data_IF_632839990861
#
_entry.id   IF_632839990861
#
_cell.length_a   1.000
_cell.length_b   1.000
_cell.length_c   1.000
_cell.angle_alpha   90.00
_cell.angle_beta   90.00
_cell.angle_gamma   90.00
#
_symmetry.space_group_name_H-M   'P 1'
#
loop_
_entity.id
_entity.type
_entity.pdbx_description
1 polymer ?
#
# COMPACT_ATOMS: atom_id res chain seq x y z
N UNK A 1 7.32 -39.17 99.34
CA UNK A 1 6.37 -40.44 98.33
C UNK A 1 7.74 -41.16 97.67
N UNK A 2 7.83 -42.75 97.66
CA UNK A 2 9.02 -43.49 97.50
C UNK A 2 9.39 -43.40 95.97
N UNK A 3 8.64 -42.34 95.20
CA UNK A 3 8.68 -42.58 93.69
C UNK A 3 9.58 -41.82 93.24
N UNK A 4 10.35 -41.21 94.04
CA UNK A 4 11.51 -40.15 93.40
C UNK A 4 13.19 -40.76 94.11
N UNK A 5 13.13 -41.91 94.03
CA UNK A 5 14.03 -42.37 94.84
C UNK A 5 15.25 -42.78 93.28
N UNK A 6 16.02 -41.54 93.43
CA UNK A 6 17.35 -42.31 92.30
C UNK A 6 18.53 -42.71 92.64
N UNK A 7 18.53 -43.03 93.89
CA UNK A 7 19.20 -44.26 93.95
C UNK A 7 18.93 -45.52 94.01
N UNK A 8 17.90 -46.08 92.94
CA UNK A 8 17.54 -47.07 92.62
C UNK A 8 18.16 -47.72 91.72
N UNK A 9 19.09 -49.21 91.31
CA UNK A 9 19.64 -49.16 90.28
C UNK A 9 18.86 -49.05 88.89
N UNK A 10 17.57 -49.97 89.32
CA UNK A 10 16.65 -50.43 88.37
C UNK A 10 16.43 -49.00 87.34
N UNK A 11 16.17 -47.94 87.93
CA UNK A 11 15.79 -46.33 87.41
C UNK A 11 16.82 -46.16 86.38
N UNK A 12 18.54 -46.04 87.02
CA UNK A 12 19.72 -45.97 86.28
C UNK A 12 19.73 -46.56 84.98
N UNK A 13 19.01 -47.63 84.91
CA UNK A 13 19.50 -48.43 84.09
C UNK A 13 18.66 -48.67 83.35
N UNK A 14 17.26 -47.97 83.31
CA UNK A 14 16.23 -47.58 82.58
C UNK A 14 16.18 -46.83 81.78
N UNK A 15 16.79 -45.34 82.33
CA UNK A 15 17.29 -43.97 81.39
C UNK A 15 18.32 -44.38 80.97
N UNK A 16 19.38 -44.98 81.25
CA UNK A 16 20.78 -46.01 80.37
C UNK A 16 20.50 -46.48 79.13
N UNK A 17 19.22 -47.19 78.98
CA UNK A 17 18.33 -48.04 77.92
C UNK A 17 17.90 -46.85 76.98
N UNK A 18 16.77 -45.94 78.13
CA UNK A 18 16.27 -44.69 77.07
C UNK A 18 17.38 -44.34 76.22
N UNK A 19 18.14 -43.71 76.59
CA UNK A 19 19.03 -42.99 76.00
C UNK A 19 20.22 -43.30 75.37
N UNK A 20 20.15 -45.10 74.74
CA UNK A 20 20.22 -45.80 73.76
C UNK A 20 19.56 -45.70 72.78
N UNK A 21 18.25 -46.35 73.33
CA UNK A 21 17.17 -46.43 72.47
C UNK A 21 17.12 -44.72 71.22
N UNK A 22 17.00 -43.78 72.19
CA UNK A 22 16.94 -42.35 71.73
C UNK A 22 18.00 -42.20 70.84
N UNK A 23 18.82 -42.25 70.71
CA UNK A 23 20.37 -42.56 70.63
C UNK A 23 20.10 -43.13 69.22
N UNK A 24 20.12 -44.36 69.13
CA UNK A 24 19.61 -44.77 67.82
C UNK A 24 18.68 -44.13 66.97
N UNK A 25 17.33 -43.99 67.50
CA UNK A 25 16.54 -43.50 66.88
C UNK A 25 17.03 -42.07 66.33
N UNK A 26 17.45 -41.54 66.98
CA UNK A 26 18.06 -39.55 66.64
C UNK A 26 19.03 -40.07 65.25
N UNK A 27 19.90 -40.98 65.18
CA UNK A 27 20.55 -41.51 64.51
C UNK A 27 20.04 -41.99 63.40
N UNK A 28 19.52 -42.84 63.35
CA UNK A 28 18.36 -43.26 61.93
C UNK A 28 17.45 -42.00 61.40
N UNK A 29 17.23 -41.15 61.64
CA UNK A 29 16.57 -40.23 61.82
C UNK A 29 17.20 -39.13 61.22
N UNK A 30 18.57 -38.87 61.29
CA UNK A 30 19.25 -37.75 61.43
C UNK A 30 20.03 -38.07 60.09
N UNK A 31 20.05 -39.79 59.98
CA UNK A 31 20.89 -40.06 59.09
C UNK A 31 20.38 -40.63 57.61
N UNK A 32 18.95 -40.96 58.19
CA UNK A 32 18.38 -41.45 56.99
C UNK A 32 17.28 -40.57 56.15
N UNK A 33 15.98 -40.41 57.40
CA UNK A 33 14.88 -39.64 56.96
C UNK A 33 15.32 -38.34 57.09
N UNK A 34 16.03 -37.78 57.80
CA UNK A 34 16.11 -35.80 56.73
C UNK A 34 16.61 -35.73 55.45
N UNK A 35 17.39 -36.67 55.09
CA UNK A 35 18.32 -36.40 54.06
C UNK A 35 17.76 -36.83 53.19
N UNK A 36 16.72 -37.92 53.11
CA UNK A 36 15.39 -38.11 52.13
C UNK A 36 14.43 -36.88 52.12
N UNK A 37 14.21 -35.89 53.27
CA UNK A 37 13.10 -35.13 52.43
C UNK A 37 13.63 -33.94 52.26
N UNK A 38 14.90 -33.37 53.01
CA UNK A 38 16.01 -32.61 52.03
C UNK A 38 15.58 -32.81 50.71
N UNK A 39 16.23 -33.65 49.74
CA UNK A 39 16.49 -34.16 48.65
C UNK A 39 15.27 -33.98 47.90
N UNK A 40 13.88 -34.31 48.62
CA UNK A 40 12.95 -34.02 47.88
C UNK A 40 12.31 -32.59 48.01
N UNK A 41 12.67 -31.80 48.83
CA UNK A 41 12.45 -30.52 49.12
C UNK A 41 13.61 -29.55 47.51
N UNK A 42 14.88 -30.31 47.88
CA UNK A 42 15.48 -29.96 46.98
C UNK A 42 15.72 -30.08 45.14
N UNK A 43 14.41 -31.46 44.93
CA UNK A 43 14.34 -31.34 43.57
C UNK A 43 13.14 -30.54 43.25
N UNK A 44 12.18 -30.24 44.39
CA UNK A 44 10.72 -29.28 43.68
C UNK A 44 11.38 -27.95 43.97
N UNK A 45 12.25 -27.63 44.71
CA UNK A 45 13.07 -26.00 44.55
C UNK A 45 13.59 -25.88 43.10
N UNK A 46 14.62 -27.13 42.67
CA UNK A 46 15.24 -26.72 41.41
C UNK A 46 14.30 -27.02 40.28
N UNK A 47 13.20 -27.85 40.28
CA UNK A 47 12.18 -28.06 39.41
C UNK A 47 11.19 -26.76 39.30
N UNK A 48 11.51 -26.08 40.26
CA UNK A 48 10.48 -24.66 40.41
C UNK A 48 11.31 -23.96 39.68
N UNK A 49 12.66 -23.43 40.03
CA UNK A 49 13.49 -22.91 39.31
C UNK A 49 13.72 -22.87 37.91
N UNK A 50 13.63 -24.23 37.71
CA UNK A 50 13.91 -24.56 35.83
C UNK A 50 12.66 -24.51 35.69
N UNK A 51 11.58 -24.46 35.58
CA UNK A 51 10.15 -24.42 35.26
C UNK A 51 10.30 -22.49 35.13
N UNK A 52 10.19 -21.91 36.11
CA UNK A 52 10.38 -20.10 35.93
C UNK A 52 11.08 -19.65 35.03
N UNK A 53 12.39 -20.58 35.34
CA UNK A 53 13.64 -20.08 33.94
C UNK A 53 13.21 -20.18 32.47
N UNK A 54 12.38 -21.44 32.33
CA UNK A 54 11.83 -22.02 31.07
C UNK A 54 10.61 -20.46 30.65
N UNK A 55 10.00 -20.32 31.30
CA UNK A 55 9.03 -19.61 31.77
C UNK A 55 9.38 -17.88 30.92
N UNK A 56 10.61 -17.30 31.83
CA UNK A 56 11.07 -16.17 31.66
C UNK A 56 11.68 -16.34 30.04
N UNK A 57 12.24 -17.59 29.88
CA UNK A 57 12.97 -17.60 28.42
C UNK A 57 11.88 -17.98 27.20
N UNK A 58 10.53 -18.37 27.47
CA UNK A 58 9.57 -18.29 26.63
C UNK A 58 8.73 -17.30 26.63
N UNK A 59 8.79 -16.19 27.48
CA UNK A 59 7.93 -15.15 27.55
C UNK A 59 8.99 -13.66 26.54
N UNK A 60 10.61 -14.00 27.09
CA UNK A 60 11.23 -12.44 26.35
C UNK A 60 11.15 -13.00 24.76
N UNK A 61 11.15 -14.75 24.60
CA UNK A 61 11.25 -14.95 23.20
C UNK A 61 9.93 -14.86 22.60
N UNK A 62 8.60 -14.87 23.27
CA UNK A 62 6.94 -14.64 22.68
C UNK A 62 7.44 -12.61 22.67
N UNK A 63 8.03 -11.80 23.47
CA UNK A 63 8.07 -10.79 23.44
C UNK A 63 8.92 -10.14 22.48
N UNK A 64 9.95 -10.30 22.07
CA UNK A 64 10.68 -10.37 20.99
C UNK A 64 10.41 -10.75 19.67
N UNK A 65 9.39 -12.00 19.70
CA UNK A 65 8.77 -11.95 18.48
C UNK A 65 7.55 -11.03 18.11
N UNK A 66 6.83 -10.84 19.03
CA UNK A 66 5.64 -9.61 18.80
C UNK A 66 6.44 -8.18 18.40
N UNK A 67 7.54 -7.94 19.13
CA UNK A 67 8.26 -6.85 18.50
C UNK A 67 8.91 -6.74 17.41
N UNK A 68 9.27 -7.41 16.40
CA UNK A 68 9.71 -8.40 15.18
C UNK A 68 8.47 -7.82 14.52
N UNK A 69 7.53 -8.76 15.09
CA UNK A 69 6.10 -8.71 13.92
C UNK A 69 5.20 -7.25 13.83
N UNK A 70 5.49 -6.57 15.25
CA UNK A 70 5.26 -4.81 14.87
C UNK A 70 5.84 -4.20 13.95
N UNK A 71 7.42 -4.42 13.82
CA UNK A 71 8.44 -3.69 13.15
C UNK A 71 7.84 -4.31 11.63
N UNK A 72 8.30 -5.23 11.30
CA UNK A 72 7.78 -6.06 9.66
C UNK A 72 6.36 -5.48 9.47
N UNK A 73 5.14 -5.38 10.41
CA UNK A 73 4.01 -4.80 10.08
C UNK A 73 4.14 -3.65 9.41
N UNK A 74 4.75 -2.85 10.77
CA UNK A 74 4.74 -0.95 10.50
C UNK A 74 5.63 -0.87 9.12
N UNK A 75 6.57 -1.35 8.85
CA UNK A 75 7.56 -1.65 7.54
C UNK A 75 6.71 -2.07 6.58
N UNK A 76 6.26 -2.98 6.28
CA UNK A 76 5.02 -3.41 5.35
C UNK A 76 4.52 -2.24 5.11
N UNK A 77 3.50 -1.77 5.95
CA UNK A 77 2.45 -0.70 6.14
C UNK A 77 3.28 0.31 5.05
N UNK A 78 4.04 0.67 5.98
CA UNK A 78 5.36 2.25 4.90
C UNK A 78 5.60 2.14 3.49
N UNK A 79 6.18 0.30 3.63
CA UNK A 79 6.43 0.36 1.74
C UNK A 79 5.31 0.66 0.83
N UNK A 80 4.08 -0.02 1.42
CA UNK A 80 3.01 -0.49 0.41
C UNK A 80 2.36 1.34 0.43
N UNK A 81 2.55 1.85 1.47
CA UNK A 81 2.09 3.05 1.35
C UNK A 81 3.21 4.37 0.52
N UNK A 82 4.47 3.99 0.14
CA UNK A 82 5.23 4.62 -0.46
C UNK A 82 5.06 4.15 -2.23
N UNK A 83 4.81 2.63 -2.51
CA UNK A 83 4.30 2.24 -3.48
C UNK A 83 3.01 2.75 -4.24
N UNK A 84 2.32 3.14 -3.31
CA UNK A 84 0.97 3.58 -3.93
C UNK A 84 1.41 5.11 -4.12
N UNK A 85 1.70 5.62 -3.52
CA UNK A 85 2.01 6.89 -3.92
C UNK A 85 2.95 7.24 -4.85
N UNK A 86 4.12 6.71 -5.04
CA UNK A 86 4.50 6.50 -6.46
C UNK A 86 3.68 5.89 -7.79
N UNK A 87 3.07 4.81 -7.37
CA UNK A 87 2.37 4.67 -8.31
C UNK A 87 1.07 5.54 -9.09
N UNK A 88 0.65 6.53 -7.99
CA UNK A 88 -0.45 7.22 -8.66
C UNK A 88 0.73 8.72 -9.02
N UNK A 89 1.73 8.91 -8.74
CA UNK A 89 2.62 10.02 -8.78
C UNK A 89 2.75 9.68 -10.46
N UNK A 90 3.22 8.27 -10.79
CA UNK A 90 3.65 7.99 -12.48
C UNK A 90 2.32 7.67 -13.36
N UNK A 91 1.44 7.06 -12.60
CA UNK A 91 0.33 7.31 -13.68
C UNK A 91 -0.42 9.06 -13.71
N UNK A 92 -0.17 9.43 -12.94
CA UNK A 92 -0.85 11.33 -13.25
C UNK A 92 0.66 11.84 -14.32
N UNK A 93 1.85 11.46 -14.10
CA UNK A 93 2.37 12.25 -14.96
C UNK A 93 2.59 11.11 -16.31
N UNK A 94 2.05 10.08 -16.71
CA UNK A 94 1.97 9.34 -17.71
C UNK A 94 0.24 9.73 -18.24
N UNK A 95 -0.73 9.94 -17.36
CA UNK A 95 -1.93 10.72 -18.33
C UNK A 95 -1.97 12.07 -18.45
N UNK A 96 -0.52 13.13 -17.97
CA UNK A 96 -0.38 14.25 -18.63
C UNK A 96 0.51 14.03 -20.03
N UNK A 97 1.50 13.68 -19.80
CA UNK A 97 2.13 13.02 -20.67
C UNK A 97 1.26 12.95 -22.12
N UNK A 98 -0.25 11.68 -22.11
CA UNK A 98 -0.68 11.48 -22.97
C UNK A 98 -1.75 12.54 -23.32
N UNK A 99 -1.90 13.02 -22.69
CA UNK A 99 -3.32 14.57 -22.64
C UNK A 99 -2.29 15.65 -23.54
N UNK A 100 -1.05 15.56 -23.18
CA UNK A 100 -0.70 16.70 -24.32
C UNK A 100 -0.45 16.08 -25.75
N UNK A 101 0.13 14.77 -25.73
CA UNK A 101 0.01 14.25 -27.44
C UNK A 101 -1.19 14.35 -27.96
N UNK A 102 -2.45 13.93 -26.57
CA UNK A 102 -3.64 14.03 -27.07
C UNK A 102 -4.34 15.18 -28.21
N UNK A 103 -3.99 16.28 -27.09
CA UNK A 103 -4.03 18.36 -27.49
C UNK A 103 -3.26 18.44 -28.77
N UNK A 104 -2.47 17.96 -28.65
CA UNK A 104 -1.38 18.49 -29.82
C UNK A 104 -1.54 17.88 -30.98
N UNK A 105 -2.15 16.37 -31.57
CA UNK A 105 -2.84 15.87 -32.35
C UNK A 105 -3.94 16.69 -32.54
N UNK A 106 -5.19 16.85 -31.67
CA UNK A 106 -6.18 17.59 -32.16
C UNK A 106 -6.54 19.02 -32.69
N UNK A 107 -4.99 19.82 -32.17
CA UNK A 107 -4.85 21.01 -32.61
C UNK A 107 -4.43 21.13 -34.08
N UNK A 108 -3.48 19.89 -34.17
CA UNK A 108 -3.12 19.64 -35.96
C UNK A 108 -4.15 19.69 -36.87
N UNK A 109 -4.90 18.37 -36.17
CA UNK A 109 -6.31 18.00 -36.96
C UNK A 109 -7.53 19.09 -37.44
N UNK A 110 -7.50 20.09 -36.47
CA UNK A 110 -8.29 20.98 -36.20
C UNK A 110 -7.81 21.92 -36.95
N UNK A 111 -6.52 22.41 -37.29
CA UNK A 111 -5.77 23.46 -38.09
C UNK A 111 -5.94 22.80 -39.62
N UNK A 112 -5.40 21.36 -39.75
CA UNK A 112 -6.01 20.66 -41.25
C UNK A 112 -7.22 20.60 -41.75
N UNK A 113 -8.34 20.67 -41.18
CA UNK A 113 -9.93 20.60 -41.14
C UNK A 113 -10.03 22.06 -41.67
N UNK A 114 -9.82 22.80 -40.90
CA UNK A 114 -9.68 24.39 -41.38
C UNK A 114 -9.21 24.55 -42.90
N UNK A 115 -7.88 24.40 -43.08
CA UNK A 115 -7.35 24.48 -44.29
C UNK A 115 -8.07 23.96 -45.31
N UNK A 116 -8.72 22.86 -45.51
CA UNK A 116 -9.41 22.00 -45.97
C UNK A 116 -10.58 22.74 -46.06
N UNK A 117 -11.36 23.02 -45.21
CA UNK A 117 -12.33 23.79 -45.24
C UNK A 117 -12.74 25.33 -45.94
N UNK A 118 -11.46 25.65 -45.85
CA UNK A 118 -11.09 26.98 -46.49
C UNK A 118 -11.18 27.12 -48.03
N UNK A 119 -10.03 25.91 -48.36
CA UNK A 119 -9.58 25.40 -49.69
C UNK A 119 -10.78 25.22 -50.35
N UNK A 120 -12.12 23.90 -49.86
CA UNK A 120 -12.92 24.03 -50.85
C UNK A 120 -14.14 25.40 -50.74
N UNK A 121 -14.41 25.74 -49.84
CA UNK A 121 -14.73 27.21 -49.63
C UNK A 121 -14.77 28.07 -51.17
N UNK A 122 -13.13 28.05 -50.78
CA UNK A 122 -12.43 28.94 -52.24
C UNK A 122 -13.12 28.44 -53.76
N UNK A 123 -12.75 27.01 -53.59
CA UNK A 123 -12.76 26.24 -55.02
C UNK A 123 -14.49 26.05 -55.58
N UNK A 124 -15.22 26.12 -54.44
CA UNK A 124 -16.60 26.65 -54.70
C UNK A 124 -17.06 28.00 -55.13
N UNK A 125 -16.77 28.75 -54.61
CA UNK A 125 -16.62 30.28 -55.03
C UNK A 125 -16.07 30.56 -56.61
N UNK A 126 -14.86 29.93 -56.72
CA UNK A 126 -14.64 29.81 -57.93
C UNK A 126 -15.20 29.02 -58.94
N UNK A 127 -15.48 28.02 -58.49
CA UNK A 127 -16.94 27.40 -59.60
C UNK A 127 -18.06 28.03 -59.95
N UNK A 128 -18.80 28.83 -58.71
CA UNK A 128 -19.61 29.55 -59.00
C UNK A 128 -19.61 30.92 -59.89
N UNK A 129 -18.44 31.59 -59.43
CA UNK A 129 -18.05 32.34 -60.60
C UNK A 129 -17.67 32.12 -62.07
N UNK A 130 -17.34 31.28 -62.16
CA UNK A 130 -17.16 30.50 -63.77
C UNK A 130 -18.24 30.41 -64.05
N UNK A 131 -19.52 29.96 -63.82
CA UNK A 131 -20.72 29.51 -64.31
C UNK A 131 -21.38 30.50 -64.13
N UNK A 132 -21.00 31.28 -63.33
CA UNK A 132 -22.10 33.12 -63.19
C UNK A 132 -21.89 33.43 -64.18
N UNK A 133 -19.96 33.18 -64.65
CA UNK A 133 -19.78 34.41 -65.97
C UNK A 133 -20.23 33.59 -67.46
N UNK A 134 -20.41 32.19 -67.40
CA UNK A 134 -20.43 31.58 -68.61
C UNK A 134 -22.07 31.69 -68.53
N UNK A 135 -22.95 31.84 -67.73
CA UNK A 135 -24.35 32.04 -67.62
C UNK A 135 -24.80 33.08 -68.45
N UNK A 136 -23.86 34.38 -67.77
CA UNK A 136 -24.13 35.63 -67.82
C UNK A 136 -23.75 35.89 -69.31
N UNK A 137 -22.74 35.61 -69.82
CA UNK A 137 -22.15 35.69 -70.86
C UNK A 137 -23.18 35.15 -71.93
N UNK A 138 -23.53 33.62 -72.24
CA UNK A 138 -24.79 33.56 -72.67
C UNK A 138 -26.07 34.14 -73.13
N UNK A 139 -26.23 34.70 -71.79
CA UNK A 139 -27.86 35.29 -71.99
C UNK A 139 -27.34 36.95 -72.48
N UNK A 140 -26.08 38.00 -71.96
CA UNK A 140 -25.99 38.85 -72.92
C UNK A 140 -26.19 38.91 -74.62
N UNK A 141 -25.11 37.50 -74.66
CA UNK A 141 -24.91 37.66 -76.49
C UNK A 141 -26.48 36.82 -77.04
N UNK A 142 -27.40 36.44 -76.04
CA UNK A 142 -28.73 36.32 -76.79
C UNK A 142 -29.38 37.50 -76.67
N UNK A 143 -29.40 38.20 -76.05
CA UNK A 143 -29.83 39.50 -76.20
C UNK A 143 -29.64 40.90 -76.78
N UNK A 144 -28.22 41.14 -77.21
CA UNK A 144 -27.66 41.89 -77.44
C UNK A 144 -26.66 42.02 -78.98
N UNK A 145 -26.44 40.73 -78.99
CA UNK A 145 -25.89 40.08 -80.22
C UNK A 145 -24.41 39.79 -80.10
N UNK A 146 -23.51 40.38 -79.22
CA UNK A 146 -22.35 40.72 -78.88
C UNK A 146 -21.96 40.81 -77.35
N UNK A 147 -21.32 40.03 -76.32
CA UNK A 147 -20.67 39.95 -74.87
C UNK A 147 -19.49 40.16 -75.17
N UNK A 148 -19.15 41.75 -74.51
CA UNK A 148 -17.58 41.62 -73.58
C UNK A 148 -17.12 40.90 -72.59
N UNK A 149 -16.45 40.24 -73.15
CA UNK A 149 -16.32 39.21 -71.83
C UNK A 149 -15.56 39.85 -70.48
N UNK A 150 -15.05 41.14 -70.61
CA UNK A 150 -13.68 41.90 -69.97
C UNK A 150 -15.04 42.85 -68.51
N UNK A 151 -16.29 42.93 -69.75
CA UNK A 151 -17.27 43.95 -68.99
C UNK A 151 -17.75 43.07 -68.36
N UNK A 152 -18.64 41.60 -68.73
CA UNK A 152 -19.19 40.59 -68.30
C UNK A 152 -18.46 40.20 -66.94
N UNK A 153 -17.18 39.52 -66.98
CA UNK A 153 -16.58 39.36 -65.69
C UNK A 153 -16.78 40.24 -64.75
N UNK A 154 -16.21 41.33 -65.12
CA UNK A 154 -16.22 42.46 -63.93
C UNK A 154 -17.32 43.12 -63.57
N UNK A 155 -18.76 42.54 -64.00
CA UNK A 155 -19.69 42.65 -63.27
C UNK A 155 -19.99 41.68 -62.46
N UNK A 156 -19.92 40.68 -62.98
CA UNK A 156 -20.01 39.41 -61.70
C UNK A 156 -19.62 39.49 -60.87
N UNK A 157 -18.09 39.82 -61.17
CA UNK A 157 -17.08 39.53 -60.10
C UNK A 157 -17.66 40.91 -58.68
N UNK A 158 -18.54 42.45 -59.22
CA UNK A 158 -18.85 43.04 -58.10
C UNK A 158 -19.71 42.20 -57.51
N UNK A 159 -20.77 41.87 -59.01
CA UNK A 159 -22.00 41.24 -57.92
C UNK A 159 -22.18 40.25 -56.92
N UNK A 160 -21.14 39.41 -56.86
CA UNK A 160 -20.68 38.35 -56.04
C UNK A 160 -20.15 38.96 -54.95
N UNK A 161 -18.91 39.90 -55.17
CA UNK A 161 -18.51 40.71 -53.95
C UNK A 161 -19.42 41.28 -53.06
N UNK A 162 -20.53 41.97 -53.59
CA UNK A 162 -21.11 42.54 -52.64
C UNK A 162 -22.27 41.67 -51.90
N UNK A 163 -22.38 40.66 -52.51
CA UNK A 163 -23.13 39.31 -51.45
C UNK A 163 -22.50 38.54 -50.39
N UNK A 164 -20.94 38.69 -51.01
CA UNK A 164 -20.64 37.96 -50.03
C UNK A 164 -20.23 38.55 -48.62
N UNK A 165 -20.23 40.12 -48.49
CA UNK A 165 -20.10 40.55 -47.36
C UNK A 165 -21.21 40.91 -46.46
N UNK A 166 -22.13 39.69 -46.36
CA UNK A 166 -22.76 39.97 -45.51
C UNK A 166 -23.34 38.70 -44.45
#
# INVERSE_FOLDING_TARGET
MPQLDFANPMVLAQAVWLLVIFGALYFILSSYVLPQVASVLEDRAQRIAADLDAARASKLAADAAMAELQAATAKARAEAQSAIAAAVQQANAQAQAQAEVLNARLAEQITAAEARISASRDAAMASLRSVATDTATALVTRLIGRADAAAVDGAVGRALSARGSL
#
